data_IF_639905186021
#
_entry.id   IF_639905186021
#
_cell.length_a   1.000
_cell.length_b   1.000
_cell.length_c   1.000
_cell.angle_alpha   90.00
_cell.angle_beta   90.00
_cell.angle_gamma   90.00
#
_symmetry.space_group_name_H-M   'P 1'
#
loop_
_entity.id
_entity.type
_entity.pdbx_description
1 polymer ?
#
# COMPACT_ATOMS: atom_id res chain seq x y z
N UNK A 1 -10.84 -18.69 1.54
CA UNK A 1 -9.47 -19.12 1.89
C UNK A 1 -7.82 -19.03 0.86
N UNK A 2 -7.76 -17.80 1.13
CA UNK A 2 -6.21 -18.06 0.21
C UNK A 2 -4.81 -18.77 0.68
N UNK A 3 -4.82 -19.75 0.77
CA UNK A 3 -3.25 -20.21 1.35
C UNK A 3 -2.47 -19.43 1.06
N UNK A 4 -1.91 -18.60 2.03
CA UNK A 4 -0.63 -17.97 1.70
C UNK A 4 0.57 -19.17 1.64
N UNK A 5 1.13 -19.21 1.68
CA UNK A 5 2.39 -20.15 2.13
C UNK A 5 3.42 -19.08 2.91
N UNK A 6 3.97 -18.95 4.02
CA UNK A 6 4.72 -19.04 4.56
C UNK A 6 6.50 -19.04 4.13
N UNK A 7 6.57 -17.80 3.80
CA UNK A 7 7.97 -17.69 2.82
C UNK A 7 8.89 -18.01 4.01
N UNK A 8 9.95 -18.55 3.61
CA UNK A 8 11.61 -18.83 4.16
C UNK A 8 12.27 -17.25 4.33
N UNK A 9 13.14 -17.44 5.34
CA UNK A 9 13.85 -16.05 5.44
C UNK A 9 14.68 -15.45 4.51
N UNK A 10 15.58 -16.05 3.93
CA UNK A 10 15.71 -15.62 2.09
C UNK A 10 14.88 -15.17 1.23
N UNK A 11 13.81 -15.87 1.44
CA UNK A 11 12.43 -15.27 0.42
C UNK A 11 11.79 -14.04 0.94
N UNK A 12 11.83 -13.72 2.14
CA UNK A 12 11.07 -12.71 3.10
C UNK A 12 12.10 -11.53 2.57
N UNK A 13 13.15 -12.09 2.81
CA UNK A 13 14.24 -10.82 2.78
C UNK A 13 14.69 -9.95 1.45
N UNK A 14 14.39 -10.94 0.21
CA UNK A 14 14.48 -10.67 -1.32
C UNK A 14 13.27 -10.00 -1.02
N UNK A 15 11.87 -10.18 -1.01
CA UNK A 15 10.69 -9.20 -1.23
C UNK A 15 10.81 -8.06 -0.52
N UNK A 16 11.40 -7.85 0.74
CA UNK A 16 11.51 -6.10 1.16
C UNK A 16 12.77 -5.51 0.22
N UNK A 17 13.44 -6.22 0.30
CA UNK A 17 15.11 -5.77 -0.64
C UNK A 17 13.92 -5.13 -1.92
N UNK A 18 13.23 -6.18 -3.00
CA UNK A 18 12.49 -5.58 -3.95
C UNK A 18 11.95 -4.50 -3.91
N UNK A 19 10.64 -4.34 -2.26
CA UNK A 19 10.20 -3.42 -1.94
C UNK A 19 10.30 -2.14 -1.96
N UNK A 20 11.97 -2.26 -1.15
CA UNK A 20 12.74 -0.91 -0.76
C UNK A 20 13.60 -0.31 -1.85
N UNK A 21 13.54 -1.02 -2.94
CA UNK A 21 14.57 -0.06 -4.07
C UNK A 21 13.91 -1.20 -5.44
N UNK A 22 14.39 0.00 -5.88
CA UNK A 22 14.24 -0.87 -7.84
C UNK A 22 15.48 -1.44 -7.72
N UNK A 23 15.24 -3.14 -8.59
CA UNK A 23 16.92 -3.88 -8.19
C UNK A 23 16.68 -4.76 -9.34
N UNK A 24 17.66 -4.98 -10.13
CA UNK A 24 17.90 -5.96 -11.04
C UNK A 24 18.36 -7.49 -10.60
N UNK A 25 18.67 -8.73 -11.29
CA UNK A 25 18.82 -9.75 -10.51
C UNK A 25 20.09 -10.00 -9.73
N UNK A 26 20.91 -9.23 -10.84
CA UNK A 26 22.53 -9.36 -10.71
C UNK A 26 22.41 -8.92 -9.57
N UNK A 27 21.77 -7.07 -8.98
CA UNK A 27 22.04 -6.98 -7.77
C UNK A 27 21.43 -6.90 -6.68
N UNK A 28 20.26 -7.93 -6.92
CA UNK A 28 19.89 -8.92 -5.67
C UNK A 28 20.89 -10.17 -5.66
N UNK A 29 21.29 -10.97 -6.58
CA UNK A 29 22.06 -11.84 -5.98
C UNK A 29 23.44 -11.36 -5.41
N UNK A 30 23.99 -10.08 -6.17
CA UNK A 30 25.29 -9.43 -4.93
C UNK A 30 25.41 -8.93 -4.03
N UNK A 31 23.76 -8.86 -3.42
CA UNK A 31 23.24 -8.09 -2.16
C UNK A 31 23.23 -9.87 -0.92
N UNK A 32 22.90 -10.63 -1.46
CA UNK A 32 22.55 -11.72 -0.76
C UNK A 32 23.34 -12.88 -0.74
N UNK A 33 24.46 -13.15 -1.79
CA UNK A 33 25.37 -13.89 -1.72
C UNK A 33 26.38 -13.46 -0.95
N UNK A 34 26.74 -14.52 -0.14
CA UNK A 34 27.50 -14.15 1.07
C UNK A 34 27.37 -15.12 2.29
N UNK A 35 28.33 -15.42 3.38
CA UNK A 35 27.27 -16.25 4.48
C UNK A 35 27.11 -17.61 3.91
N UNK A 36 25.71 -18.38 4.26
CA UNK A 36 25.70 -19.20 3.94
C UNK A 36 24.98 -19.44 2.56
N UNK A 37 24.34 -18.72 1.83
CA UNK A 37 23.70 -18.72 0.90
C UNK A 37 24.92 -18.29 -0.81
N UNK A 38 24.96 -19.28 -1.32
CA UNK A 38 25.45 -19.19 -2.91
C UNK A 38 24.22 -18.44 -4.13
N UNK A 39 24.77 -17.97 -5.58
CA UNK A 39 24.39 -17.69 -6.52
C UNK A 39 23.23 -18.24 -6.60
N UNK A 40 23.53 -19.62 -7.15
CA UNK A 40 22.74 -20.47 -7.51
C UNK A 40 21.35 -20.68 -6.74
N UNK A 41 21.26 -20.46 -5.33
CA UNK A 41 20.39 -20.89 -3.99
C UNK A 41 19.53 -19.25 -4.25
N UNK A 42 20.50 -18.29 -4.12
CA UNK A 42 19.53 -17.24 -4.55
C UNK A 42 18.86 -16.85 -5.86
N UNK A 43 19.02 -17.55 -7.02
CA UNK A 43 18.54 -17.69 -8.34
C UNK A 43 17.27 -17.93 -8.38
N UNK A 44 17.64 -19.58 -7.35
CA UNK A 44 15.94 -20.78 -7.48
C UNK A 44 15.25 -20.06 -6.71
N UNK A 45 15.65 -18.92 -5.10
CA UNK A 45 14.36 -18.19 -5.05
C UNK A 45 14.08 -17.01 -5.56
N UNK A 46 14.37 -16.19 -6.40
CA UNK A 46 14.17 -15.55 -7.21
C UNK A 46 13.17 -16.27 -7.70
N UNK A 47 13.37 -16.96 -9.00
CA UNK A 47 12.36 -17.83 -10.10
C UNK A 47 11.06 -18.81 -8.67
N UNK A 48 11.54 -19.22 -7.46
CA UNK A 48 10.09 -19.48 -7.02
C UNK A 48 9.26 -18.06 -6.59
N UNK A 49 9.80 -16.93 -5.76
CA UNK A 49 9.12 -15.72 -6.08
C UNK A 49 8.48 -15.80 -7.04
N UNK A 50 8.80 -15.43 -8.11
CA UNK A 50 7.92 -15.01 -9.58
C UNK A 50 6.95 -16.15 -9.70
N UNK A 51 7.24 -17.57 -9.89
CA UNK A 51 6.71 -18.68 -10.28
C UNK A 51 5.35 -18.39 -9.41
N UNK A 52 5.44 -17.96 -7.59
CA UNK A 52 4.25 -17.71 -6.49
C UNK A 52 3.71 -16.49 -6.61
N UNK A 53 4.29 -15.44 -7.82
CA UNK A 53 3.73 -14.24 -8.28
C UNK A 53 4.28 -13.04 -7.22
N UNK A 54 5.06 -13.47 -6.25
CA UNK A 54 4.87 -11.95 -5.68
C UNK A 54 6.34 -11.37 -5.56
N UNK A 55 6.63 -11.57 -6.75
CA UNK A 55 7.59 -10.33 -7.72
C UNK A 55 7.51 -10.56 -9.11
N UNK A 56 7.94 -9.73 -10.02
CA UNK A 56 7.89 -9.84 -11.45
C UNK A 56 9.12 -9.15 -11.96
N UNK A 57 9.29 -9.23 -13.15
CA UNK A 57 10.33 -8.44 -13.93
C UNK A 57 9.33 -7.26 -14.53
N UNK A 58 9.67 -6.09 -14.45
CA UNK A 58 9.25 -4.95 -15.54
C UNK A 58 9.14 -5.23 -16.79
N UNK A 59 8.61 -5.14 -17.61
CA UNK A 59 8.63 -4.92 -19.30
C UNK A 59 8.98 -3.89 -19.46
N UNK A 60 9.47 -2.83 -18.77
CA UNK A 60 9.42 -1.59 -18.72
C UNK A 60 11.19 -1.58 -18.76
N UNK A 61 12.06 -1.23 -19.72
CA UNK A 61 13.58 -0.63 -19.36
C UNK A 61 13.51 0.13 -17.81
N UNK A 62 14.77 0.95 -17.17
CA UNK A 62 14.64 1.63 -16.82
C UNK A 62 16.42 2.27 -16.64
N UNK A 63 16.59 3.42 -16.46
CA UNK A 63 17.39 3.99 -16.69
C UNK A 63 18.56 3.46 -15.25
N UNK A 64 19.76 3.08 -15.98
CA UNK A 64 20.62 2.59 -14.61
C UNK A 64 21.24 4.01 -13.59
N UNK A 65 21.38 4.81 -14.11
CA UNK A 65 21.42 6.28 -13.39
C UNK A 65 20.58 7.00 -12.68
N UNK A 66 19.22 6.68 -12.99
CA UNK A 66 18.44 7.20 -11.45
C UNK A 66 18.81 9.03 -12.10
N UNK A 67 19.46 9.52 -12.56
CA UNK A 67 19.31 10.83 -13.21
C UNK A 67 19.10 11.11 -14.74
N UNK A 68 17.99 11.70 -14.59
CA UNK A 68 17.53 12.36 -15.93
C UNK A 68 18.31 13.24 -16.76
N UNK A 69 19.52 13.73 -17.03
CA UNK A 69 19.99 14.26 -17.84
C UNK A 69 19.52 14.84 -19.16
N UNK A 70 18.96 15.66 -19.71
CA UNK A 70 18.02 15.89 -21.00
C UNK A 70 18.85 16.25 -21.62
N UNK A 71 20.36 15.72 -22.08
CA UNK A 71 21.49 16.43 -22.83
C UNK A 71 22.58 15.72 -23.41
N UNK A 72 22.38 13.98 -22.32
CA UNK A 72 23.25 13.14 -22.41
C UNK A 72 22.76 12.21 -23.53
N UNK A 73 24.02 11.56 -24.64
CA UNK A 73 23.58 10.77 -25.70
C UNK A 73 23.58 9.78 -24.84
N UNK A 74 22.54 8.79 -24.88
CA UNK A 74 21.75 7.90 -24.13
C UNK A 74 22.23 7.01 -25.07
N UNK A 75 23.68 5.66 -24.63
CA UNK A 75 23.99 5.34 -24.59
C UNK A 75 22.90 3.77 -24.16
N UNK A 76 22.31 2.68 -25.78
CA UNK A 76 21.15 2.00 -25.30
C UNK A 76 21.64 1.00 -24.31
N UNK A 77 22.97 0.63 -23.60
CA UNK A 77 23.32 -0.33 -22.23
C UNK A 77 23.10 0.41 -21.13
N UNK A 78 22.29 1.53 -20.90
CA UNK A 78 22.19 2.08 -19.71
C UNK A 78 20.62 1.59 -18.96
N UNK A 79 19.92 1.04 -20.20
CA UNK A 79 18.84 0.27 -19.96
C UNK A 79 18.03 -0.97 -19.28
N UNK A 80 17.77 -1.50 -18.06
CA UNK A 80 17.77 -2.26 -17.84
C UNK A 80 16.68 -2.77 -17.00
N UNK A 81 16.06 -4.21 -17.24
CA UNK A 81 14.88 -4.70 -16.30
C UNK A 81 15.37 -4.98 -15.00
N UNK A 82 13.81 -4.25 -14.10
CA UNK A 82 14.35 -4.31 -12.56
C UNK A 82 12.56 -5.14 -12.07
N UNK A 83 13.16 -5.87 -11.20
CA UNK A 83 12.14 -6.58 -10.45
C UNK A 83 11.53 -5.59 -9.67
N UNK A 84 10.29 -5.88 -9.65
CA UNK A 84 9.09 -5.43 -8.88
C UNK A 84 8.14 -6.20 -8.17
N UNK A 85 8.27 -5.59 -6.77
CA UNK A 85 6.49 -6.25 -6.05
C UNK A 85 5.18 -6.17 -6.59
N UNK A 86 4.76 -7.51 -6.54
CA UNK A 86 3.63 -7.84 -6.97
C UNK A 86 2.48 -7.15 -6.09
N UNK A 87 0.90 -7.00 -6.78
CA UNK A 87 -0.32 -6.64 -5.51
C UNK A 87 0.21 -7.80 -4.17
N UNK A 88 0.42 -9.32 -4.84
CA UNK A 88 0.54 -10.47 -4.00
C UNK A 88 1.76 -10.60 -2.76
N UNK A 89 2.80 -10.10 -3.44
CA UNK A 89 3.67 -9.58 -2.37
C UNK A 89 3.73 -8.47 -1.59
N UNK A 90 2.75 -7.58 -2.33
CA UNK A 90 2.22 -6.23 -0.92
C UNK A 90 1.99 -7.06 0.51
N UNK A 91 1.11 -7.59 -0.40
CA UNK A 91 -0.06 -8.66 0.95
C UNK A 91 0.34 -9.28 1.55
N UNK A 92 1.23 -9.84 1.13
CA UNK A 92 2.11 -10.67 2.11
C UNK A 92 3.34 -10.01 3.43
N UNK A 93 3.75 -9.17 2.44
CA UNK A 93 4.34 -7.83 3.73
C UNK A 93 3.69 -7.34 4.63
N UNK A 94 2.35 -6.60 4.20
CA UNK A 94 1.92 -6.30 5.07
C UNK A 94 1.13 -7.13 6.44
N UNK A 95 1.08 -8.48 5.81
CA UNK A 95 0.50 -9.39 6.87
C UNK A 95 1.51 -10.04 8.07
N UNK A 96 2.85 -10.20 7.30
CA UNK A 96 4.03 -10.32 7.83
C UNK A 96 4.39 -9.16 9.07
N UNK A 97 4.28 -7.98 8.50
CA UNK A 97 4.22 -7.10 9.72
C UNK A 97 3.82 -6.81 10.25
N UNK A 98 2.61 -7.12 10.27
CA UNK A 98 1.13 -7.33 10.69
C UNK A 98 1.20 -8.15 12.28
N UNK A 99 2.07 -9.54 11.67
CA UNK A 99 2.22 -10.50 12.89
C UNK A 99 3.53 -9.40 13.74
N UNK A 100 4.49 -9.08 13.70
CA UNK A 100 5.94 -8.30 14.33
C UNK A 100 4.84 -7.20 14.98
N UNK A 101 3.97 -6.46 14.82
CA UNK A 101 3.67 -5.34 15.16
C UNK A 101 2.26 -5.51 15.72
N UNK A 102 1.78 -6.66 16.42
CA UNK A 102 1.06 -6.88 17.33
C UNK A 102 1.19 -6.33 18.91
N UNK A 103 2.54 -5.60 19.11
CA UNK A 103 3.21 -4.96 20.24
C UNK A 103 4.18 -3.47 19.36
N UNK A 104 3.04 -2.52 18.97
CA UNK A 104 3.24 -1.12 18.92
C UNK A 104 2.76 -0.22 18.09
N UNK A 105 2.30 0.89 18.21
CA UNK A 105 1.38 1.93 17.70
C UNK A 105 2.38 2.62 15.96
N UNK A 106 1.34 1.67 15.40
CA UNK A 106 2.12 3.09 13.60
C UNK A 106 0.85 3.76 13.83
N UNK A 107 1.88 5.06 13.43
CA UNK A 107 1.56 6.16 13.26
C UNK A 107 1.17 6.40 11.53
N UNK A 108 0.08 6.65 10.99
CA UNK A 108 0.14 8.21 10.33
C UNK A 108 0.61 7.36 8.63
N UNK A 109 -0.34 6.61 7.52
CA UNK A 109 -0.23 6.35 6.65
C UNK A 109 -1.32 5.71 6.00
N UNK A 110 -1.90 6.86 5.10
CA UNK A 110 -3.50 6.48 4.02
C UNK A 110 -3.96 4.82 3.90
N UNK A 111 -4.58 4.91 4.91
CA UNK A 111 -5.62 3.55 5.11
C UNK A 111 -6.32 3.60 3.98
N UNK A 112 -6.71 4.52 3.44
CA UNK A 112 -7.60 4.59 1.91
C UNK A 112 -7.10 3.67 0.93
N UNK A 113 -6.10 3.39 0.93
CA UNK A 113 -5.79 2.49 -0.29
C UNK A 113 -4.80 1.06 -0.22
N UNK A 114 -4.83 0.51 1.48
CA UNK A 114 -4.41 -0.41 1.63
C UNK A 114 -5.79 -1.70 1.85
N UNK A 115 -7.00 -1.65 1.79
CA UNK A 115 -7.55 -2.69 1.70
C UNK A 115 -9.06 -1.79 0.39
N UNK A 116 -9.18 -2.33 -0.57
CA UNK A 116 -10.28 -2.69 -1.71
C UNK A 116 -11.57 -3.38 -0.65
N UNK A 117 -11.58 -3.61 0.50
CA UNK A 117 -12.93 -3.99 1.02
C UNK A 117 -12.49 -3.44 2.66
N UNK A 118 -11.83 -2.67 2.91
CA UNK A 118 -12.37 -2.35 4.15
C UNK A 118 -13.26 -0.65 4.39
N UNK A 119 -14.20 -1.90 4.58
CA UNK A 119 -15.30 -0.37 5.44
C UNK A 119 -15.06 0.15 6.52
N UNK A 120 -14.15 1.20 6.71
CA UNK A 120 -14.27 2.09 7.64
C UNK A 120 -15.64 2.00 8.14
N UNK A 121 -16.36 0.95 9.05
CA UNK A 121 -17.39 1.87 9.32
C UNK A 121 -17.51 2.40 10.56
N UNK A 122 -17.97 3.51 10.85
CA UNK A 122 -18.37 4.43 12.01
C UNK A 122 -19.66 4.14 12.15
N UNK A 123 -20.06 3.76 13.60
CA UNK A 123 -21.57 3.41 14.29
C UNK A 123 -21.43 5.27 15.00
N UNK A 124 -22.70 5.32 14.44
CA UNK A 124 -22.77 6.74 14.61
C UNK A 124 -23.38 6.89 16.43
N UNK A 125 -23.85 5.64 17.07
CA UNK A 125 -23.92 6.16 18.37
C UNK A 125 -22.77 6.18 19.29
N UNK A 126 -21.73 6.06 18.58
CA UNK A 126 -20.66 5.89 19.31
C UNK A 126 -19.88 7.66 19.32
N UNK A 127 -20.05 8.04 18.45
CA UNK A 127 -20.00 9.32 18.04
C UNK A 127 -20.72 11.02 19.56
N UNK A 128 -20.03 11.78 19.34
CA UNK A 128 -20.44 12.70 20.30
C UNK A 128 -21.88 13.17 19.88
N UNK A 129 -22.31 13.74 20.80
CA UNK A 129 -23.80 14.21 20.67
C UNK A 129 -24.29 14.98 19.66
N UNK A 130 -23.30 16.06 19.62
CA UNK A 130 -23.86 17.13 18.57
C UNK A 130 -22.91 16.86 17.07
N UNK A 131 -21.92 15.69 16.83
CA UNK A 131 -21.55 15.41 15.60
C UNK A 131 -22.99 14.89 15.22
N UNK A 132 -23.87 13.71 16.21
CA UNK A 132 -24.98 12.92 15.23
C UNK A 132 -25.82 13.86 15.15
N UNK A 133 -26.31 14.65 15.15
CA UNK A 133 -27.02 15.83 15.32
C UNK A 133 -26.94 16.25 13.95
N UNK A 134 -25.76 16.66 13.82
CA UNK A 134 -25.00 17.04 12.41
C UNK A 134 -25.57 15.94 11.34
N UNK A 135 -24.79 14.94 11.21
CA UNK A 135 -25.33 13.98 10.41
C UNK A 135 -26.76 14.00 9.88
N UNK A 136 -27.49 13.66 10.93
CA UNK A 136 -28.88 13.88 10.68
C UNK A 136 -29.26 15.28 9.96
N UNK A 137 -29.05 16.30 10.73
CA UNK A 137 -29.26 17.64 9.63
C UNK A 137 -28.53 17.64 8.27
N UNK A 138 -27.36 16.91 8.18
CA UNK A 138 -26.74 16.63 6.61
C UNK A 138 -27.35 15.58 5.88
N UNK A 139 -28.04 14.59 6.42
CA UNK A 139 -29.23 13.54 5.67
C UNK A 139 -30.87 14.25 5.21
N UNK A 140 -30.75 15.85 5.72
CA UNK A 140 -32.14 15.86 5.68
C UNK A 140 -31.84 17.14 4.67
N UNK A 141 -30.47 18.00 4.97
CA UNK A 141 -30.05 18.26 3.37
C UNK A 141 -29.47 17.96 2.29
N UNK A 142 -29.35 16.47 2.31
CA UNK A 142 -29.56 15.49 0.87
C UNK A 142 -30.72 15.53 0.60
N UNK A 143 -31.33 15.00 1.36
CA UNK A 143 -32.92 14.73 1.06
C UNK A 143 -33.78 15.77 0.38
N UNK A 144 -33.31 17.07 0.97
CA UNK A 144 -33.75 18.47 0.37
C UNK A 144 -33.21 19.18 -0.86
N UNK A 145 -31.87 18.56 -0.79
CA UNK A 145 -31.04 18.70 -2.40
C UNK A 145 -30.41 20.57 -1.89
N UNK A 146 -30.16 20.53 -0.93
CA UNK A 146 -30.34 21.86 -0.49
C UNK A 146 -28.49 22.04 -0.28
N UNK A 147 -27.77 22.29 -1.64
CA UNK A 147 -26.31 22.51 -1.54
C UNK A 147 -25.97 23.54 -0.08
N UNK A 148 -26.40 24.49 0.26
CA UNK A 148 -26.12 25.45 1.04
C UNK A 148 -26.10 24.88 2.69
N UNK A 149 -27.10 24.64 2.93
CA UNK A 149 -26.84 23.60 3.95
C UNK A 149 -25.99 22.24 3.96
N UNK A 150 -26.05 22.10 2.84
CA UNK A 150 -24.77 20.86 2.65
C UNK A 150 -23.32 21.19 3.45
N UNK A 151 -23.02 21.93 3.05
CA UNK A 151 -21.53 22.51 2.91
C UNK A 151 -21.18 23.35 4.34
N UNK A 152 -22.34 23.32 4.69
CA UNK A 152 -22.19 24.27 6.05
C UNK A 152 -21.90 23.26 7.02
N UNK A 153 -23.27 22.34 6.72
CA UNK A 153 -23.00 20.54 7.71
C UNK A 153 -21.69 19.93 7.69
N UNK A 154 -21.49 20.21 6.59
CA UNK A 154 -20.31 19.30 5.81
C UNK A 154 -19.14 19.75 6.67
N UNK A 155 -18.77 21.08 6.33
CA UNK A 155 -18.14 21.96 6.91
C UNK A 155 -17.74 21.83 8.28
N UNK A 156 -18.87 21.99 9.11
CA UNK A 156 -18.51 22.07 10.68
C UNK A 156 -18.03 20.35 10.88
N UNK A 157 -18.48 19.42 10.72
CA UNK A 157 -18.14 17.69 10.38
C UNK A 157 -16.76 17.67 10.34
N UNK A 158 -16.04 18.32 9.15
CA UNK A 158 -14.92 18.57 8.52
C UNK A 158 -13.62 19.06 9.54
N UNK A 159 -14.17 20.12 10.14
CA UNK A 159 -13.52 21.12 11.30
C UNK A 159 -13.34 20.01 12.73
N UNK A 160 -14.36 19.53 13.17
CA UNK A 160 -14.39 18.71 14.30
C UNK A 160 -14.21 17.43 14.25
N UNK A 161 -14.50 16.39 13.29
CA UNK A 161 -13.87 15.47 12.70
C UNK A 161 -13.50 15.13 11.40
N UNK A 162 -12.51 15.02 10.75
CA UNK A 162 -12.32 14.79 9.57
C UNK A 162 -12.50 13.36 9.11
N UNK A 163 -12.40 11.74 9.96
CA UNK A 163 -12.88 10.83 9.58
C UNK A 163 -14.55 10.64 9.32
N UNK A 164 -15.35 11.28 10.24
CA UNK A 164 -16.64 11.39 10.45
C UNK A 164 -16.77 12.49 8.73
N UNK A 165 -16.11 12.95 8.71
CA UNK A 165 -16.40 13.90 6.81
C UNK A 165 -15.97 12.94 6.23
N UNK A 166 -14.94 12.27 6.08
CA UNK A 166 -14.58 11.09 4.78
C UNK A 166 -15.45 10.18 4.97
N UNK A 167 -16.28 9.42 5.92
CA UNK A 167 -17.54 8.39 5.64
C UNK A 167 -18.62 9.01 5.23
N UNK A 168 -18.88 10.19 5.52
CA UNK A 168 -19.96 11.02 4.54
C UNK A 168 -19.59 10.99 3.52
N UNK A 169 -18.60 11.57 2.63
CA UNK A 169 -18.51 11.54 1.15
C UNK A 169 -17.83 10.41 0.82
N UNK A 170 -17.62 9.24 1.45
CA UNK A 170 -17.86 7.90 0.59
C UNK A 170 -18.79 6.84 1.02
N UNK A 171 -19.36 7.31 1.82
CA UNK A 171 -20.78 6.83 2.26
C UNK A 171 -20.52 5.40 2.82
N UNK A 172 -19.66 5.27 3.83
CA UNK A 172 -18.95 4.36 4.52
C UNK A 172 -20.01 4.33 6.09
N UNK A 173 -20.64 5.43 6.58
CA UNK A 173 -21.55 5.49 7.69
C UNK A 173 -22.41 4.27 7.73
N UNK A 174 -22.36 3.27 9.20
CA UNK A 174 -22.85 2.48 9.34
C UNK A 174 -24.35 3.36 10.26
N UNK A 175 -25.84 2.99 10.40
CA UNK A 175 -26.75 3.63 10.59
C UNK A 175 -27.13 2.66 11.26
#
# INVERSE_FOLDING_TARGET
MNNFSELGELEDAIVRYIQSKRTTKEKIINSFVGGPYHSGAVNQVITALERRGYIRLSDKKYHKSGIYFLDAPHNEDDWEHVYLITPLGKAYLARSSANFTSYSNISNSNIAHQSPNSKQSIEITELPEELQQKILEFDEAVKQKDGAALKKVFGYIADKSVDVAIALATGVILR
#
